data_IF_690350179135
#
_entry.id   IF_690350179135
#
_cell.length_a   1.000
_cell.length_b   1.000
_cell.length_c   1.000
_cell.angle_alpha   90.00
_cell.angle_beta   90.00
_cell.angle_gamma   90.00
#
_symmetry.space_group_name_H-M   'P 1'
#
loop_
_entity.id
_entity.type
_entity.pdbx_description
1 polymer ?
#
# COMPACT_ATOMS: atom_id res chain seq x y z
N UNK A 1 91.26 -20.93 -36.91
CA UNK A 1 91.77 -20.82 -35.52
C UNK A 1 90.73 -20.03 -34.35
N UNK A 2 90.13 -20.96 -33.16
CA UNK A 2 89.58 -20.32 -31.97
C UNK A 2 87.70 -20.36 -32.37
N UNK A 3 86.72 -20.25 -31.86
CA UNK A 3 86.35 -20.96 -31.27
C UNK A 3 86.26 -19.69 -29.82
N UNK A 4 85.06 -19.40 -29.62
CA UNK A 4 84.15 -19.64 -28.63
C UNK A 4 82.97 -18.87 -28.34
N UNK A 5 81.47 -19.37 -27.60
CA UNK A 5 80.52 -18.63 -27.16
C UNK A 5 80.20 -17.34 -27.17
N UNK A 6 78.93 -17.14 -26.61
CA UNK A 6 78.07 -17.66 -26.08
C UNK A 6 77.28 -17.02 -25.30
N UNK A 7 76.05 -16.66 -25.00
CA UNK A 7 74.65 -16.45 -23.96
C UNK A 7 73.55 -15.99 -24.36
N UNK A 8 72.62 -16.96 -24.28
CA UNK A 8 70.80 -16.75 -24.63
C UNK A 8 70.73 -15.56 -23.50
N UNK A 9 69.92 -14.18 -24.14
CA UNK A 9 68.97 -13.26 -23.47
C UNK A 9 67.48 -14.01 -23.09
N UNK A 10 67.65 -14.17 -21.69
CA UNK A 10 65.76 -14.55 -21.15
C UNK A 10 64.81 -13.48 -21.61
N UNK A 11 63.85 -14.57 -21.69
CA UNK A 11 62.28 -13.56 -22.13
C UNK A 11 61.57 -13.52 -20.61
N UNK A 12 61.15 -12.70 -19.98
CA UNK A 12 59.91 -12.67 -19.42
C UNK A 12 58.15 -13.29 -19.77
N UNK A 13 57.71 -13.54 -19.45
CA UNK A 13 56.23 -14.23 -19.56
C UNK A 13 55.25 -13.09 -18.72
N UNK A 14 54.41 -12.64 -19.93
CA UNK A 14 53.25 -11.77 -19.55
C UNK A 14 52.17 -13.16 -19.52
N UNK A 15 51.48 -13.34 -18.41
CA UNK A 15 49.87 -14.16 -18.17
C UNK A 15 48.74 -12.86 -19.10
N UNK A 16 48.93 -13.93 -19.91
CA UNK A 16 47.23 -13.43 -20.95
C UNK A 16 46.04 -13.53 -19.36
N UNK A 17 45.53 -12.11 -19.22
CA UNK A 17 44.32 -11.74 -18.69
C UNK A 17 42.79 -11.62 -19.88
N UNK A 18 41.84 -12.83 -20.11
CA UNK A 18 40.88 -12.31 -21.14
C UNK A 18 39.98 -11.64 -20.33
N UNK A 19 39.79 -10.50 -20.90
CA UNK A 19 38.61 -9.35 -19.84
C UNK A 19 37.45 -9.55 -21.52
N UNK A 20 36.39 -9.60 -20.99
CA UNK A 20 35.06 -9.49 -21.73
C UNK A 20 34.59 -8.57 -22.59
N UNK A 21 34.32 -8.83 -23.73
CA UNK A 21 33.06 -8.05 -24.26
C UNK A 21 32.12 -9.49 -25.44
N UNK A 22 30.97 -9.33 -25.51
CA UNK A 22 29.94 -8.16 -25.68
C UNK A 22 29.00 -8.53 -25.49
N UNK A 23 28.07 -7.32 -25.06
CA UNK A 23 26.52 -7.08 -25.49
C UNK A 23 25.54 -8.07 -26.17
N UNK A 24 24.31 -8.62 -25.63
CA UNK A 24 23.79 -9.29 -26.54
C UNK A 24 21.64 -8.81 -25.75
N UNK A 25 21.21 -7.62 -25.82
CA UNK A 25 20.08 -7.86 -25.99
C UNK A 25 19.32 -8.23 -25.09
N UNK A 26 18.45 -7.70 -24.18
CA UNK A 26 16.88 -8.12 -23.88
C UNK A 26 16.11 -6.19 -24.24
N UNK A 27 15.39 -6.85 -25.50
CA UNK A 27 14.28 -5.99 -25.70
C UNK A 27 13.38 -6.93 -25.75
N UNK A 28 12.25 -5.30 -24.98
CA UNK A 28 11.09 -6.33 -24.43
C UNK A 28 10.44 -7.17 -24.79
N UNK A 29 9.58 -8.09 -23.86
CA UNK A 29 8.16 -8.22 -24.04
C UNK A 29 7.26 -8.64 -22.52
N UNK A 30 6.59 -7.86 -22.91
CA UNK A 30 4.95 -8.04 -21.87
C UNK A 30 4.55 -9.23 -22.09
N UNK A 31 4.43 -10.34 -21.18
CA UNK A 31 3.24 -11.10 -20.99
C UNK A 31 3.39 -12.04 -20.24
N UNK A 32 2.95 -11.96 -19.55
CA UNK A 32 2.22 -13.13 -18.17
C UNK A 32 2.94 -13.22 -17.17
N UNK A 33 2.75 -12.59 -16.05
CA UNK A 33 3.35 -13.32 -14.53
C UNK A 33 1.99 -14.41 -14.44
N UNK A 34 2.01 -15.25 -15.30
CA UNK A 34 1.48 -16.61 -14.28
C UNK A 34 1.87 -17.36 -12.78
N UNK A 35 0.78 -16.77 -12.15
CA UNK A 35 0.64 -17.71 -10.84
C UNK A 35 1.66 -18.91 -10.61
N UNK A 36 3.09 -18.50 -10.21
CA UNK A 36 3.99 -18.83 -9.58
C UNK A 36 4.14 -18.88 -7.59
N UNK A 37 3.78 -19.24 -7.22
CA UNK A 37 3.61 -19.62 -5.78
C UNK A 37 4.89 -19.24 -5.19
N UNK A 38 4.67 -18.80 -4.03
CA UNK A 38 5.76 -18.44 -3.63
C UNK A 38 6.15 -19.45 -2.58
N UNK A 39 7.79 -19.93 -2.48
CA UNK A 39 7.94 -21.33 -1.47
C UNK A 39 8.92 -20.24 -0.29
N UNK A 40 8.07 -20.39 1.02
CA UNK A 40 9.14 -20.39 2.13
C UNK A 40 10.01 -21.59 2.50
N UNK A 41 11.17 -21.41 2.85
CA UNK A 41 11.95 -22.58 3.42
C UNK A 41 12.07 -22.22 5.18
N UNK A 42 10.84 -23.21 5.94
CA UNK A 42 11.47 -22.83 6.77
C UNK A 42 11.47 -24.23 8.08
N UNK A 43 12.81 -24.30 7.61
CA UNK A 43 14.11 -25.41 7.70
C UNK A 43 13.25 -26.76 7.42
N UNK A 44 13.44 -26.84 6.11
CA UNK A 44 13.31 -28.32 5.72
C UNK A 44 11.59 -28.77 5.42
N UNK A 45 10.77 -27.61 5.71
CA UNK A 45 9.37 -28.18 5.02
C UNK A 45 9.33 -26.91 3.84
N UNK A 46 9.16 -27.32 2.65
CA UNK A 46 8.62 -26.79 1.53
C UNK A 46 7.49 -26.14 1.57
N UNK A 47 6.85 -25.32 2.05
CA UNK A 47 5.33 -24.62 2.03
C UNK A 47 4.84 -24.14 0.81
N UNK A 48 4.20 -24.42 -0.10
CA UNK A 48 4.15 -24.48 -1.36
C UNK A 48 2.51 -23.08 -1.27
N UNK A 49 2.79 -22.22 -1.76
CA UNK A 49 1.52 -21.07 -1.20
C UNK A 49 0.86 -20.70 -2.93
N UNK A 50 -0.77 -21.73 -2.78
CA UNK A 50 -1.07 -21.56 -3.99
C UNK A 50 -1.45 -20.24 -4.71
N UNK A 51 -1.46 -20.35 -6.19
CA UNK A 51 -1.44 -18.45 -6.73
C UNK A 51 -2.70 -17.47 -5.91
N UNK A 52 -2.17 -16.42 -6.05
CA UNK A 52 -3.60 -15.48 -5.50
C UNK A 52 -4.24 -15.35 -6.73
N UNK A 53 -5.64 -15.33 -5.87
CA UNK A 53 -7.07 -15.50 -6.92
C UNK A 53 -7.97 -14.08 -6.55
N UNK A 54 -7.92 -13.52 -7.22
CA UNK A 54 -8.82 -12.11 -7.48
C UNK A 54 -10.11 -12.24 -6.49
N UNK A 55 -10.85 -13.78 -6.51
CA UNK A 55 -12.20 -14.40 -5.91
C UNK A 55 -11.38 -14.50 -4.72
N UNK A 56 -10.69 -14.46 -4.26
CA UNK A 56 -9.85 -14.88 -2.53
C UNK A 56 -10.29 -13.66 -2.25
N UNK A 57 -9.28 -12.51 -2.66
CA UNK A 57 -9.10 -11.04 -2.37
C UNK A 57 -10.10 -10.66 -1.95
N UNK A 58 -11.28 -10.58 -2.80
CA UNK A 58 -12.50 -10.00 -2.81
C UNK A 58 -12.92 -10.94 -1.40
N UNK A 59 -13.40 -12.05 -1.23
CA UNK A 59 -13.66 -12.83 -0.16
C UNK A 59 -13.36 -11.78 1.23
N UNK A 60 -11.88 -12.03 1.36
CA UNK A 60 -10.74 -11.33 2.60
C UNK A 60 -11.42 -9.99 2.64
N UNK A 61 -11.60 -9.09 1.33
CA UNK A 61 -12.02 -7.49 1.57
C UNK A 61 -13.75 -7.55 2.50
N UNK A 62 -14.07 -8.47 1.75
CA UNK A 62 -16.05 -8.55 2.49
C UNK A 62 -15.59 -8.75 4.26
N UNK A 63 -14.74 -10.02 4.24
CA UNK A 63 -14.47 -10.31 5.81
C UNK A 63 -13.69 -8.77 6.48
N UNK A 64 -12.51 -8.35 6.12
CA UNK A 64 -12.24 -7.44 6.39
C UNK A 64 -13.33 -6.19 6.78
N UNK A 65 -14.19 -5.26 5.98
CA UNK A 65 -14.89 -4.48 5.82
C UNK A 65 -16.32 -5.08 6.82
N UNK A 66 -16.65 -6.38 6.76
CA UNK A 66 -17.42 -6.68 8.28
C UNK A 66 -17.34 -6.51 9.00
N UNK A 67 -15.73 -6.84 9.55
CA UNK A 67 -14.74 -6.93 10.82
C UNK A 67 -15.15 -5.67 11.46
N UNK A 68 -14.78 -4.12 10.54
CA UNK A 68 -15.00 -2.91 10.65
C UNK A 68 -16.67 -2.59 10.87
N UNK A 69 -17.34 -2.90 9.98
CA UNK A 69 -18.64 -2.31 10.26
C UNK A 69 -18.84 -3.11 11.11
N UNK A 70 -18.92 -4.26 11.61
CA UNK A 70 -19.18 -4.66 12.97
C UNK A 70 -18.58 -3.95 14.24
N UNK A 71 -18.03 -3.38 14.03
CA UNK A 71 -17.02 -2.23 15.34
C UNK A 71 -17.89 -1.50 15.03
N UNK A 72 -18.14 -0.11 13.93
CA UNK A 72 -18.22 1.07 13.54
C UNK A 72 -18.94 0.97 12.37
N UNK A 73 -20.52 1.31 13.04
CA UNK A 73 -21.90 1.29 12.08
C UNK A 73 -21.08 2.73 10.74
N UNK A 74 -21.91 2.62 9.70
CA UNK A 74 -21.78 3.19 8.66
C UNK A 74 -22.21 4.98 9.29
N UNK A 75 -21.74 6.12 9.21
CA UNK A 75 -22.30 7.39 9.45
C UNK A 75 -23.58 7.73 8.42
N UNK A 76 -24.82 7.64 9.15
CA UNK A 76 -26.21 7.84 8.63
C UNK A 76 -26.49 9.07 7.95
N UNK A 77 -24.75 9.76 7.10
CA UNK A 77 -25.44 10.60 6.13
C UNK A 77 -25.03 10.23 4.69
N UNK A 78 -26.42 10.56 4.18
CA UNK A 78 -26.41 9.72 2.49
C UNK A 78 -25.47 10.42 1.56
N UNK A 79 -25.50 11.78 1.87
CA UNK A 79 -24.58 12.59 1.48
C UNK A 79 -23.28 12.98 1.52
N UNK A 80 -23.12 12.67 2.41
CA UNK A 80 -21.44 12.73 2.96
C UNK A 80 -20.95 11.56 2.73
N UNK A 81 -21.45 10.29 2.68
CA UNK A 81 -21.42 9.50 2.27
C UNK A 81 -20.85 8.96 0.49
N UNK A 82 -22.19 9.93 -0.36
CA UNK A 82 -21.92 10.16 -1.56
C UNK A 82 -20.42 11.07 -2.33
N UNK A 83 -20.23 11.76 -1.74
CA UNK A 83 -19.17 12.66 -1.37
C UNK A 83 -17.90 12.11 -1.55
N UNK A 84 -17.87 11.36 -0.18
CA UNK A 84 -16.75 10.11 0.03
C UNK A 84 -16.47 9.63 -0.62
N UNK A 85 -17.68 9.03 -1.36
CA UNK A 85 -17.27 7.98 -2.88
C UNK A 85 -16.77 8.04 -3.82
N UNK A 86 -17.27 9.85 -4.00
CA UNK A 86 -17.04 10.61 -5.36
C UNK A 86 -15.41 10.71 -5.78
N UNK A 87 -14.97 11.22 -3.90
CA UNK A 87 -13.45 11.53 -4.05
C UNK A 87 -12.54 10.60 -4.10
N UNK A 88 -13.21 9.31 -3.14
CA UNK A 88 -12.23 8.31 -3.50
C UNK A 88 -12.34 7.51 -4.92
N UNK A 89 -13.39 7.69 -5.94
CA UNK A 89 -13.61 6.95 -7.08
C UNK A 89 -12.58 7.40 -8.02
N UNK A 90 -12.32 8.77 -8.23
CA UNK A 90 -11.67 9.84 -8.81
C UNK A 90 -10.41 9.85 -8.34
N UNK A 91 -9.84 8.99 -7.29
CA UNK A 91 -8.48 8.63 -7.04
C UNK A 91 -8.21 7.72 -7.30
N UNK A 92 -8.95 6.23 -7.31
CA UNK A 92 -8.71 4.97 -7.22
C UNK A 92 -8.68 4.74 -9.37
N UNK A 93 -9.03 5.64 -9.46
CA UNK A 93 -9.53 5.73 -11.40
C UNK A 93 -8.29 6.27 -11.71
N UNK A 94 -7.11 7.03 -11.14
CA UNK A 94 -6.23 7.05 -11.46
C UNK A 94 -4.98 5.74 -11.03
N UNK A 95 -5.39 4.83 -10.68
CA UNK A 95 -4.33 3.48 -10.34
C UNK A 95 -4.50 2.58 -11.47
N UNK A 96 -3.52 1.86 -11.63
CA UNK A 96 -3.41 0.78 -12.52
C UNK A 96 -3.99 0.16 -12.15
N UNK A 97 -5.26 -0.30 -11.35
CA UNK A 97 -6.36 -1.31 -10.84
C UNK A 97 -7.61 -1.02 -11.34
N UNK A 98 -8.04 -1.51 -12.40
CA UNK A 98 -9.04 -1.23 -13.30
C UNK A 98 -10.11 -2.47 -12.65
N UNK A 99 -9.81 -3.65 -12.10
CA UNK A 99 -10.62 -4.83 -12.06
C UNK A 99 -11.06 -4.75 -10.85
N UNK A 100 -10.64 -3.79 -8.96
CA UNK A 100 -11.20 -3.85 -7.90
C UNK A 100 -12.47 -3.10 -7.95
N UNK A 101 -13.31 -3.79 -7.09
CA UNK A 101 -14.64 -3.15 -6.60
C UNK A 101 -14.53 -2.19 -5.85
N UNK A 102 -14.25 -0.73 -6.58
CA UNK A 102 -14.08 0.36 -5.33
C UNK A 102 -15.18 1.06 -4.95
N UNK A 103 -15.19 1.18 -3.04
CA UNK A 103 -16.43 1.24 -2.90
C UNK A 103 -15.46 2.07 -1.36
N UNK A 104 -16.10 3.12 -0.56
CA UNK A 104 -15.98 4.17 -0.24
C UNK A 104 -16.64 4.78 1.10
N UNK A 105 -16.72 4.74 2.59
CA UNK A 105 -17.09 4.51 3.03
C UNK A 105 -16.99 5.71 4.51
N UNK A 106 -17.70 6.50 5.44
CA UNK A 106 -17.56 6.98 6.40
C UNK A 106 -18.12 6.08 7.60
N UNK A 107 -17.16 5.57 8.39
CA UNK A 107 -17.68 5.54 9.96
C UNK A 107 -18.16 6.16 11.08
N UNK A 108 -19.03 5.87 11.63
CA UNK A 108 -19.16 6.86 12.75
C UNK A 108 -18.22 6.54 14.19
N UNK A 109 -16.89 7.14 14.44
CA UNK A 109 -16.10 6.22 15.04
C UNK A 109 -15.18 7.99 15.75
N UNK A 110 -15.05 7.90 16.93
CA UNK A 110 -14.16 8.92 17.46
C UNK A 110 -12.60 8.56 17.08
N UNK A 111 -12.13 7.21 17.01
CA UNK A 111 -11.19 7.23 16.41
C UNK A 111 -10.63 7.61 15.29
N UNK A 112 -9.27 8.42 15.31
CA UNK A 112 -8.73 8.77 14.09
C UNK A 112 -8.23 7.90 13.17
N UNK A 113 -8.70 7.83 12.12
CA UNK A 113 -8.15 6.34 11.06
C UNK A 113 -8.60 5.90 9.71
N UNK A 114 -8.35 5.56 9.23
CA UNK A 114 -8.85 4.91 7.66
C UNK A 114 -8.42 3.57 7.74
N UNK A 115 -8.84 2.82 6.87
CA UNK A 115 -8.90 1.23 6.87
C UNK A 115 -8.97 0.84 5.10
N UNK A 116 -7.84 0.39 4.74
CA UNK A 116 -7.82 -0.70 3.69
C UNK A 116 -8.04 -1.96 3.24
N UNK A 117 -9.29 -2.57 3.02
CA UNK A 117 -9.62 -3.49 3.20
C UNK A 117 -9.14 -4.11 1.16
N UNK A 118 -8.91 -5.40 1.00
CA UNK A 118 -8.07 -6.07 0.13
C UNK A 118 -9.75 -6.09 -1.00
N UNK A 119 -9.58 -6.02 -2.19
CA UNK A 119 -10.98 -5.89 -2.89
C UNK A 119 -11.32 -4.02 -3.20
N UNK A 120 -10.96 -3.37 -2.78
CA UNK A 120 -11.18 -1.93 -2.68
C UNK A 120 -12.27 -1.91 -2.01
N UNK A 121 -11.98 -1.90 -0.44
CA UNK A 121 -13.37 -1.54 0.78
C UNK A 121 -12.15 -0.50 1.38
N UNK A 122 -12.69 0.53 1.50
CA UNK A 122 -11.70 2.03 2.18
C UNK A 122 -13.00 2.27 2.95
N UNK A 123 -12.68 2.47 4.58
CA UNK A 123 -13.16 3.06 5.45
C UNK A 123 -12.54 4.14 5.68
N UNK A 124 -13.13 5.25 6.06
CA UNK A 124 -12.73 6.32 6.77
C UNK A 124 -14.06 6.88 8.43
N UNK A 125 -12.85 7.16 9.20
CA UNK A 125 -13.63 7.73 10.53
C UNK A 125 -14.32 8.99 10.72
N UNK A 126 -15.31 9.38 11.14
CA UNK A 126 -15.99 10.68 11.12
C UNK A 126 -14.70 11.53 12.17
N UNK A 127 -13.80 11.20 12.64
CA UNK A 127 -13.47 11.76 13.39
C UNK A 127 -12.13 12.46 12.93
N UNK A 128 -11.55 11.18 12.05
CA UNK A 128 -10.64 11.72 10.89
C UNK A 128 -11.20 13.02 9.97
N UNK A 129 -11.82 12.82 9.32
CA UNK A 129 -12.93 13.17 8.39
C UNK A 129 -13.03 15.02 9.40
N UNK A 130 -13.36 15.21 10.84
CA UNK A 130 -13.00 16.12 11.49
C UNK A 130 -11.62 17.16 11.60
N UNK A 131 -10.89 16.36 11.59
CA UNK A 131 -9.03 16.50 10.79
C UNK A 131 -8.74 17.17 10.13
N UNK A 132 -8.96 17.07 8.85
CA UNK A 132 -9.00 17.29 7.94
C UNK A 132 -9.61 18.93 7.09
N UNK A 133 -8.92 19.78 6.55
CA UNK A 133 -9.48 20.88 6.43
C UNK A 133 -9.90 20.99 4.78
N UNK A 134 -9.87 20.46 3.58
CA UNK A 134 -9.44 20.12 2.92
C UNK A 134 -10.06 18.80 2.09
N UNK A 135 -10.39 19.33 0.71
CA UNK A 135 -10.63 17.88 -0.15
C UNK A 135 -9.41 17.19 -0.46
N UNK A 136 -8.46 18.19 -0.75
CA UNK A 136 -7.17 17.84 -0.95
C UNK A 136 -6.80 16.91 -0.33
N UNK A 137 -6.45 17.05 1.22
CA UNK A 137 -6.28 16.51 2.22
C UNK A 137 -6.89 15.11 2.14
N UNK A 138 -8.30 15.42 1.92
CA UNK A 138 -9.05 13.84 1.84
C UNK A 138 -8.90 12.80 1.04
N UNK A 139 -8.77 13.32 -0.38
CA UNK A 139 -7.92 13.06 -1.67
C UNK A 139 -7.25 12.22 -0.99
N UNK A 140 -6.06 12.92 -0.57
CA UNK A 140 -4.69 12.59 -0.41
C UNK A 140 -4.50 10.95 0.60
N UNK A 141 -5.37 11.51 2.02
CA UNK A 141 -5.87 9.79 2.60
C UNK A 141 -6.26 9.11 2.02
N UNK A 142 -7.38 9.09 1.06
CA UNK A 142 -8.07 7.79 0.26
C UNK A 142 -6.87 7.12 -0.73
N UNK A 143 -6.60 8.40 -1.39
CA UNK A 143 -5.39 7.90 -2.28
C UNK A 143 -4.06 6.93 -1.69
N UNK A 144 -3.56 7.28 -0.39
CA UNK A 144 -3.10 6.12 0.41
C UNK A 144 -3.49 5.39 0.66
N UNK A 145 -4.36 4.94 1.00
CA UNK A 145 -5.70 3.46 1.27
C UNK A 145 -5.55 3.21 -0.45
N UNK A 146 -5.71 3.44 -1.63
CA UNK A 146 -6.13 2.81 -2.41
C UNK A 146 -4.89 2.48 -2.69
N UNK A 147 -3.96 3.09 -2.82
CA UNK A 147 -2.22 2.49 -2.54
C UNK A 147 -1.52 1.38 -2.37
N UNK A 148 -2.42 1.03 -1.12
CA UNK A 148 -2.28 -0.09 0.01
C UNK A 148 -3.02 -1.49 -0.92
N UNK A 149 -4.35 -1.23 -1.35
CA UNK A 149 -4.84 -1.89 -2.04
C UNK A 149 -4.62 -2.31 -3.53
N UNK A 150 -3.87 -1.33 -4.35
CA UNK A 150 -3.31 -1.67 -5.27
C UNK A 150 -2.19 -2.86 -5.28
N UNK A 151 -1.09 -2.25 -3.92
CA UNK A 151 0.31 -2.81 -4.08
C UNK A 151 -0.27 -4.39 -2.89
N UNK A 152 -1.93 -4.54 -2.44
CA UNK A 152 -2.24 -5.96 -1.87
C UNK A 152 -1.32 -6.01 -0.12
N UNK A 153 -1.16 -4.82 0.08
CA UNK A 153 -0.15 -4.77 1.38
C UNK A 153 -1.31 -5.86 2.28
N UNK A 154 -2.69 -5.24 2.57
CA UNK A 154 -2.87 -5.82 3.69
C UNK A 154 -3.13 -7.52 3.34
N UNK A 155 -3.98 -7.60 1.99
CA UNK A 155 -4.00 -8.96 1.56
C UNK A 155 -2.48 -10.23 2.10
N UNK A 156 -1.27 -9.45 1.56
CA UNK A 156 -0.01 -10.30 1.76
C UNK A 156 0.28 -10.52 3.12
N UNK A 157 0.14 -9.57 4.48
CA UNK A 157 -0.16 -9.81 5.24
C UNK A 157 -1.05 -11.15 6.00
N UNK A 158 -2.33 -11.22 5.13
CA UNK A 158 -3.41 -11.97 5.96
C UNK A 158 -3.03 -13.18 5.45
N UNK A 159 -2.88 -13.51 4.22
CA UNK A 159 -2.31 -14.60 3.46
C UNK A 159 -1.31 -15.31 4.12
N UNK A 160 -0.09 -14.40 4.34
CA UNK A 160 0.73 -15.11 5.10
C UNK A 160 0.48 -15.69 6.11
N UNK A 161 -0.28 -14.58 7.52
CA UNK A 161 -0.58 -15.65 8.64
C UNK A 161 -1.61 -16.49 8.41
N UNK A 162 -3.03 -16.47 7.53
CA UNK A 162 -3.30 -17.73 7.17
C UNK A 162 -2.57 -19.02 6.81
N UNK A 163 -1.42 -19.25 6.19
CA UNK A 163 -0.33 -19.84 5.83
C UNK A 163 0.38 -20.35 6.82
N UNK A 164 0.69 -19.69 7.71
CA UNK A 164 1.09 -19.94 9.04
C UNK A 164 0.72 -20.80 10.13
N UNK A 165 -0.89 -20.28 10.30
CA UNK A 165 -2.12 -20.69 10.97
C UNK A 165 -2.55 -21.74 10.49
N UNK A 166 -3.04 -22.04 9.70
CA UNK A 166 -3.58 -23.38 8.19
C UNK A 166 -3.06 -24.42 7.78
N UNK A 167 -1.60 -23.42 7.07
CA UNK A 167 -1.09 -24.21 6.48
C UNK A 167 -1.18 -23.96 5.10
N UNK A 168 -0.64 -24.99 3.84
CA UNK A 168 -1.52 -24.73 2.40
C UNK A 168 -2.80 -24.93 2.14
N UNK A 169 -3.16 -25.33 3.45
CA UNK A 169 -4.54 -25.63 2.65
C UNK A 169 -5.25 -24.71 2.52
N UNK A 170 -6.24 -24.61 1.12
CA UNK A 170 -7.06 -24.03 0.60
C UNK A 170 -7.91 -23.66 1.54
N UNK A 171 -8.11 -23.00 2.38
CA UNK A 171 -9.03 -22.88 3.45
C UNK A 171 -10.42 -21.79 2.51
N UNK A 172 -11.22 -22.53 2.06
CA UNK A 172 -12.18 -21.65 1.14
C UNK A 172 -12.83 -21.06 2.48
N UNK A 173 -13.13 -19.62 1.80
CA UNK A 173 -13.86 -18.59 2.88
C UNK A 173 -15.24 -18.86 2.51
N UNK A 174 -15.61 -20.31 3.07
CA UNK A 174 -16.68 -20.32 3.30
C UNK A 174 -17.85 -19.71 4.65
N UNK A 175 -18.88 -19.10 4.31
CA UNK A 175 -19.56 -18.68 5.12
C UNK A 175 -20.22 -19.52 6.19
N UNK A 176 -20.07 -20.48 6.03
CA UNK A 176 -21.03 -21.51 7.17
C UNK A 176 -20.27 -22.72 7.74
N UNK A 177 -19.01 -22.18 8.28
CA UNK A 177 -18.13 -22.88 9.52
C UNK A 177 -17.69 -22.12 10.73
N UNK A 178 -18.79 -22.10 11.68
CA UNK A 178 -18.44 -21.13 12.33
C UNK A 178 -17.10 -20.69 13.08
N UNK A 179 -16.58 -22.01 13.52
CA UNK A 179 -15.34 -21.77 14.23
C UNK A 179 -14.16 -21.35 13.43
N UNK A 180 -14.11 -21.60 11.74
CA UNK A 180 -12.92 -20.69 11.15
C UNK A 180 -13.57 -19.04 10.45
N UNK A 181 -14.61 -18.83 10.85
CA UNK A 181 -15.21 -17.62 10.79
C UNK A 181 -13.84 -16.95 11.62
N UNK A 182 -14.47 -17.75 13.14
CA UNK A 182 -13.56 -16.82 14.12
C UNK A 182 -12.22 -16.47 14.62
N UNK A 183 -11.73 -17.61 14.14
CA UNK A 183 -10.55 -17.93 13.70
C UNK A 183 -9.94 -16.50 12.60
N UNK A 184 -10.45 -16.48 11.52
CA UNK A 184 -10.56 -15.22 10.31
C UNK A 184 -10.51 -14.35 11.17
N UNK A 185 -11.63 -13.82 11.47
CA UNK A 185 -12.40 -12.76 12.37
C UNK A 185 -10.97 -12.05 12.97
N UNK A 186 -10.43 -12.74 14.23
CA UNK A 186 -9.45 -12.49 14.98
C UNK A 186 -7.98 -12.08 14.47
N UNK A 187 -7.93 -12.47 13.32
CA UNK A 187 -6.70 -12.58 12.60
C UNK A 187 -6.66 -11.18 12.11
N UNK A 188 -7.79 -11.05 11.25
CA UNK A 188 -8.14 -9.59 10.52
C UNK A 188 -7.86 -8.52 11.62
N UNK A 189 -8.25 -8.81 12.70
CA UNK A 189 -8.48 -8.00 13.80
C UNK A 189 -6.49 -7.66 13.95
N UNK A 190 -6.30 -8.43 14.54
CA UNK A 190 -4.58 -8.34 14.60
C UNK A 190 -3.78 -7.73 13.39
N UNK A 191 -4.52 -7.86 11.95
CA UNK A 191 -3.36 -7.19 11.38
C UNK A 191 -4.21 -5.63 11.13
N UNK A 192 -5.33 -5.20 11.42
CA UNK A 192 -5.69 -3.95 11.19
C UNK A 192 -5.19 -3.42 12.81
N UNK A 193 -4.95 -4.31 13.57
CA UNK A 193 -4.48 -3.43 15.02
C UNK A 193 -2.91 -2.97 15.19
N UNK A 194 -2.02 -3.73 14.52
CA UNK A 194 -0.60 -3.94 14.50
C UNK A 194 0.12 -3.12 13.30
N UNK A 195 -0.81 -2.61 11.94
CA UNK A 195 -0.28 -1.81 11.26
C UNK A 195 0.28 -2.43 9.87
N UNK A 196 1.21 -1.97 9.28
CA UNK A 196 1.75 -2.48 8.26
C UNK A 196 3.41 -1.87 8.10
N UNK A 197 4.62 -2.74 7.45
CA UNK A 197 5.45 -2.29 7.41
C UNK A 197 6.05 -1.10 6.96
N UNK A 198 6.89 -0.60 7.61
CA UNK A 198 7.69 0.94 7.25
C UNK A 198 7.54 0.95 5.49
N UNK A 199 8.26 0.03 4.54
CA UNK A 199 8.59 -0.16 3.38
C UNK A 199 7.34 0.44 2.90
N UNK A 200 6.19 -0.64 3.36
CA UNK A 200 4.77 -0.64 2.85
C UNK A 200 4.15 0.65 2.62
N UNK A 201 4.49 1.76 3.32
CA UNK A 201 3.99 3.22 4.22
C UNK A 201 4.81 3.93 2.98
N UNK A 202 5.65 3.84 2.79
CA UNK A 202 6.76 4.65 1.71
C UNK A 202 6.18 4.65 0.42
N UNK A 203 5.84 3.27 0.26
CA UNK A 203 4.99 2.79 -1.26
C UNK A 203 3.90 3.38 -1.38
N UNK A 204 3.10 2.92 -0.42
CA UNK A 204 2.23 3.62 -0.66
C UNK A 204 1.64 5.30 -0.39
N UNK A 205 2.84 5.59 0.10
CA UNK A 205 2.96 7.36 0.17
C UNK A 205 3.55 7.55 -1.52
N UNK A 206 4.35 7.04 -1.63
CA UNK A 206 4.85 7.67 -2.99
C UNK A 206 3.81 7.51 -4.23
N UNK A 207 3.03 6.47 -4.19
CA UNK A 207 1.78 6.10 -5.22
C UNK A 207 0.93 6.84 -4.93
N UNK A 208 0.06 6.97 -4.03
CA UNK A 208 -0.55 8.04 -3.18
C UNK A 208 -0.71 9.22 -3.68
N UNK A 209 0.90 9.77 -3.58
CA UNK A 209 0.88 11.05 -3.99
C UNK A 209 0.82 11.47 -6.28
N UNK A 210 0.97 10.50 -6.31
CA UNK A 210 1.09 10.30 -7.76
C UNK A 210 -0.67 10.28 -7.62
N UNK A 211 -1.33 8.83 -7.87
CA UNK A 211 -2.69 9.12 -7.79
C UNK A 211 -3.67 10.15 -7.47
N UNK A 212 -3.13 10.77 -5.98
CA UNK A 212 -3.76 12.13 -5.63
C UNK A 212 -3.36 12.99 -6.84
N UNK A 213 -2.36 13.52 -7.55
CA UNK A 213 -1.83 14.62 -8.22
C UNK A 213 -2.55 14.07 -10.07
N UNK A 214 -2.65 12.82 -10.29
CA UNK A 214 -3.51 12.71 -11.64
C UNK A 214 -4.73 13.10 -11.32
N UNK A 215 -5.51 12.71 -10.24
CA UNK A 215 -6.68 13.18 -9.97
C UNK A 215 -6.90 14.32 -10.02
N UNK A 216 -5.79 15.72 -10.24
CA UNK A 216 -6.03 16.70 -9.29
C UNK A 216 -5.92 17.53 -9.06
N UNK A 217 -5.50 16.42 -7.62
CA UNK A 217 -5.34 17.21 -6.37
C UNK A 217 -3.85 17.54 -6.14
N UNK A 218 -3.78 18.44 -4.85
CA UNK A 218 -2.19 18.59 -4.55
C UNK A 218 -1.80 17.54 -3.56
N UNK A 219 -0.98 17.40 -4.68
CA UNK A 219 0.42 16.25 -4.19
C UNK A 219 1.23 16.37 -3.11
N UNK A 220 0.79 17.12 -2.41
CA UNK A 220 1.82 17.59 -0.93
C UNK A 220 0.68 17.85 -0.27
N UNK A 221 -0.57 17.30 -0.56
CA UNK A 221 -1.54 17.50 0.73
C UNK A 221 -1.21 16.49 1.79
N UNK A 222 -0.97 14.98 1.53
CA UNK A 222 -0.52 13.94 2.50
C UNK A 222 0.52 14.42 3.61
N UNK A 223 1.42 15.42 3.22
CA UNK A 223 2.35 15.35 3.90
C UNK A 223 1.53 16.68 5.28
N UNK A 224 0.65 17.26 4.97
CA UNK A 224 -0.11 17.83 5.63
C UNK A 224 -0.48 17.63 6.37
N UNK A 225 -1.04 16.36 6.19
CA UNK A 225 -1.83 15.41 6.61
C UNK A 225 -0.69 15.03 8.06
N UNK A 226 0.02 14.46 7.51
CA UNK A 226 1.05 14.14 8.70
C UNK A 226 1.54 14.44 9.78
N UNK A 227 1.45 15.98 9.50
CA UNK A 227 1.92 17.33 10.12
C UNK A 227 0.85 16.82 11.51
N UNK A 228 -0.32 17.61 10.72
CA UNK A 228 -1.73 17.35 11.63
C UNK A 228 -2.03 16.28 13.05
N UNK A 229 -1.59 14.94 11.89
CA UNK A 229 -1.50 13.99 12.95
C UNK A 229 -0.40 13.65 13.75
N UNK A 230 0.51 14.13 13.54
CA UNK A 230 1.88 13.99 14.56
C UNK A 230 1.46 15.14 15.46
N UNK A 231 0.92 16.49 15.23
CA UNK A 231 0.48 17.51 16.51
C UNK A 231 -0.81 17.05 16.61
N UNK A 232 -1.76 15.94 16.74
CA UNK A 232 -2.89 15.73 17.23
C UNK A 232 -2.04 14.38 18.43
N UNK A 233 -1.70 13.40 17.75
CA UNK A 233 -1.14 12.71 18.41
C UNK A 233 -0.17 12.88 19.44
N UNK A 234 0.98 14.17 19.65
CA UNK A 234 1.39 14.73 20.88
C UNK A 234 0.81 15.22 21.88
N UNK A 235 -0.68 15.12 21.44
CA UNK A 235 -1.96 15.89 22.50
C UNK A 235 -2.84 14.87 23.11
N UNK A 236 -3.27 14.01 22.34
CA UNK A 236 -3.77 12.84 22.47
C UNK A 236 -4.15 11.41 22.50
N UNK A 237 -4.26 10.97 23.02
CA UNK A 237 -4.01 9.15 22.39
C UNK A 237 -5.11 9.05 21.38
N UNK A 238 -5.89 9.36 21.00
CA UNK A 238 -7.24 9.01 19.81
C UNK A 238 -6.27 9.18 18.82
N UNK A 239 -5.52 10.13 18.82
CA UNK A 239 -4.22 10.47 17.70
C UNK A 239 -3.15 9.22 17.09
N UNK A 240 -2.78 8.57 18.19
CA UNK A 240 -1.91 7.19 18.35
C UNK A 240 -2.19 6.37 17.52
N UNK A 241 -3.71 5.83 17.17
CA UNK A 241 -4.30 5.31 16.66
C UNK A 241 -3.51 4.80 15.01
N UNK A 242 -3.79 6.56 14.44
CA UNK A 242 -3.29 6.05 12.94
C UNK A 242 -1.94 5.91 12.80
N UNK A 243 -1.06 6.73 13.72
CA UNK A 243 0.34 6.79 13.79
C UNK A 243 0.93 5.46 14.08
N UNK A 244 0.13 4.25 14.86
CA UNK A 244 0.39 3.44 15.55
C UNK A 244 0.36 2.06 14.36
N UNK A 245 -0.94 2.38 13.15
CA UNK A 245 -1.16 1.15 12.46
C UNK A 245 -0.13 1.84 11.16
N UNK A 246 0.01 3.27 10.74
CA UNK A 246 0.90 3.90 10.06
C UNK A 246 2.12 4.24 10.25
N UNK A 247 3.07 3.75 11.03
CA UNK A 247 4.04 4.30 11.53
C UNK A 247 5.39 5.06 10.57
N UNK A 248 6.05 6.21 11.66
CA UNK A 248 7.40 7.03 10.84
C UNK A 248 6.72 8.11 10.02
N UNK A 249 5.54 8.89 11.00
CA UNK A 249 5.20 10.19 10.17
C UNK A 249 6.22 11.22 9.39
N UNK A 250 7.45 11.26 10.57
CA UNK A 250 8.11 12.00 10.17
C UNK A 250 9.49 11.53 9.31
N UNK A 251 9.04 10.63 9.25
CA UNK A 251 10.64 9.99 8.39
C UNK A 251 9.74 10.26 6.86
N UNK A 252 8.73 9.36 6.54
CA UNK A 252 7.31 10.05 5.29
C UNK A 252 7.65 11.13 5.26
N UNK A 253 7.51 11.91 6.52
CA UNK A 253 6.93 13.45 5.84
C UNK A 253 8.26 13.95 4.88
N UNK A 254 9.15 13.92 5.26
CA UNK A 254 11.21 14.07 4.86
C UNK A 254 11.22 13.43 3.56
N UNK A 255 10.74 11.92 3.36
CA UNK A 255 10.63 10.96 2.48
C UNK A 255 9.81 11.67 1.25
N UNK A 256 8.43 11.89 1.80
CA UNK A 256 7.38 12.55 0.38
C UNK A 256 8.19 13.86 0.38
N UNK A 257 8.49 14.50 0.84
CA UNK A 257 9.13 15.91 0.65
C UNK A 257 10.52 16.52 -0.51
N UNK A 258 11.15 14.88 -0.35
CA UNK A 258 11.75 15.01 -1.41
C UNK A 258 11.35 14.29 -2.81
N UNK A 259 10.09 13.69 -2.87
CA UNK A 259 9.30 13.36 -4.02
C UNK A 259 8.75 14.11 -4.84
N UNK A 260 8.17 15.24 -4.14
CA UNK A 260 7.33 16.68 -4.40
C UNK A 260 9.11 17.18 -5.86
N UNK A 261 8.00 17.33 -6.88
CA UNK A 261 8.82 17.78 -8.47
C UNK A 261 8.09 18.73 -9.09
N UNK A 262 8.87 19.55 -10.20
CA UNK A 262 7.50 20.30 -10.99
C UNK A 262 6.72 19.55 -11.66
N UNK A 263 6.43 18.01 -12.31
CA UNK A 263 5.32 17.31 -12.72
C UNK A 263 4.38 17.24 -11.85
N UNK A 264 4.29 16.58 -10.66
CA UNK A 264 3.51 16.43 -9.50
C UNK A 264 2.81 18.22 -9.48
N UNK A 265 3.98 18.85 -9.02
CA UNK A 265 3.11 20.18 -8.70
C UNK A 265 2.45 20.79 -10.41
N UNK A 266 2.69 20.27 -11.00
CA UNK A 266 1.91 20.86 -12.43
C UNK A 266 0.66 20.48 -12.72
N UNK A 267 0.80 18.66 -12.18
CA UNK A 267 -0.18 17.57 -12.75
C UNK A 267 -1.54 18.24 -11.26
N UNK A 268 -0.80 18.80 -10.42
CA UNK A 268 -1.59 19.40 -9.01
C UNK A 268 -2.28 20.49 -9.72
N UNK A 269 -3.64 20.86 -10.05
CA UNK A 269 -4.22 21.87 -10.04
C UNK A 269 -4.75 22.69 -8.64
N UNK A 270 -4.68 23.74 -7.87
CA UNK A 270 -5.23 23.94 -6.62
C UNK A 270 -6.53 24.10 -6.46
N UNK A 271 -7.27 23.37 -5.88
CA UNK A 271 -8.84 22.86 -6.42
C UNK A 271 -9.29 23.66 -5.64
N UNK A 272 -10.51 23.95 -6.70
CA UNK A 272 -11.58 24.89 -5.97
C UNK A 272 -12.34 24.36 -5.28
N UNK A 273 -11.63 23.20 -4.05
CA UNK A 273 -12.58 21.90 -3.51
C UNK A 273 -12.51 22.38 -2.37
N UNK A 274 -11.78 23.63 -1.68
CA UNK A 274 -11.89 23.77 0.02
C UNK A 274 -13.31 24.01 0.07
N UNK A 275 -14.27 24.39 -0.97
CA UNK A 275 -15.79 25.14 -0.65
C UNK A 275 -16.77 23.47 -0.37
N UNK A 276 -16.27 22.55 -1.21
CA UNK A 276 -16.97 21.55 -1.42
C UNK A 276 -16.66 20.78 0.13
N UNK A 277 -15.97 20.59 0.39
CA UNK A 277 -15.29 20.11 1.61
C UNK A 277 -16.15 20.67 2.70
N UNK A 278 -15.86 21.97 3.15
CA UNK A 278 -16.87 22.46 3.86
C UNK A 278 -18.20 22.28 3.68
N UNK A 279 -18.86 22.35 2.54
CA UNK A 279 -19.99 22.10 2.45
C UNK A 279 -20.73 20.68 3.08
N UNK A 280 -19.65 19.54 2.64
CA UNK A 280 -20.28 18.25 3.02
C UNK A 280 -19.66 17.52 4.35
N UNK A 281 -18.56 18.15 5.01
CA UNK A 281 -17.87 17.60 6.38
C UNK A 281 -17.93 18.90 7.22
N UNK A 282 -18.31 20.16 6.96
CA UNK A 282 -18.36 21.26 8.42
C UNK A 282 -19.32 21.85 8.20
#
# INVERSE_FOLDING_TARGET
MRMTMGSKQQRPISLGLQVCAALGAVCALAGSVCAQGISLDMGGATLKMEPESAQEELAVGRLVAGQILGAAKLLPNAELQRYVNLVGRRVADQSERKDAAWAFGVIDSSAINAFAGPGGKILITSALLQILESEDELAAVLAHEVAHVVRKHHYRVIRKQRMLEFGAQSVAIKEDSSGMSEKLSGMVAQVLARGLDQSAEFEADRDGMVYAARAGYDASALIRVMEKLSAVSAKDPAGELLLSTHPSAENRRITMAKQVNADLEKAATPSRSAARYRQFVK
#
